data_IF_213345681537
#
_entry.id   IF_213345681537
#
_cell.length_a   1.000
_cell.length_b   1.000
_cell.length_c   1.000
_cell.angle_alpha   90.00
_cell.angle_beta   90.00
_cell.angle_gamma   90.00
#
_symmetry.space_group_name_H-M   'P 1'
#
loop_
_entity.id
_entity.type
_entity.pdbx_description
1 polymer ?
#
# COMPACT_ATOMS: atom_id res chain seq x y z
N UNK A 1 -27.53 -7.43 11.81
CA UNK A 1 -26.87 -5.92 10.30
C UNK A 1 -24.90 -6.27 10.40
N UNK A 2 -24.78 -7.22 9.60
CA UNK A 2 -23.12 -7.52 8.97
C UNK A 2 -23.09 -6.25 8.11
N UNK A 3 -22.37 -5.14 8.21
CA UNK A 3 -21.25 -4.60 7.30
C UNK A 3 -20.61 -5.26 6.40
N UNK A 4 -20.69 -5.47 4.90
CA UNK A 4 -19.53 -6.04 4.24
C UNK A 4 -18.69 -5.99 3.84
N UNK A 5 -18.47 -3.98 4.50
CA UNK A 5 -17.34 -3.28 4.44
C UNK A 5 -16.35 -3.23 5.78
N UNK A 6 -16.45 -4.44 6.43
CA UNK A 6 -15.68 -4.41 7.35
C UNK A 6 -13.60 -4.67 7.30
N UNK A 7 -13.58 -4.28 6.72
CA UNK A 7 -11.79 -4.23 6.38
C UNK A 7 -11.11 -4.25 7.66
N UNK A 8 -10.92 -4.47 9.10
CA UNK A 8 -10.73 -4.65 10.21
C UNK A 8 -8.97 -4.84 9.99
N UNK A 9 -8.79 -3.54 10.67
CA UNK A 9 -6.86 -3.61 10.41
C UNK A 9 -6.76 -2.78 8.87
N UNK A 10 -7.53 -2.41 8.31
CA UNK A 10 -6.83 -1.96 7.18
C UNK A 10 -7.13 0.10 7.37
N UNK A 11 -6.63 0.66 6.50
CA UNK A 11 -7.09 1.80 5.80
C UNK A 11 -6.85 2.52 4.48
N UNK A 12 -7.65 3.21 4.18
CA UNK A 12 -7.22 4.37 2.91
C UNK A 12 -6.59 5.61 2.89
N UNK A 13 -5.43 5.58 2.37
CA UNK A 13 -4.68 6.40 2.01
C UNK A 13 -5.27 7.63 0.58
N UNK A 14 -5.84 8.42 0.63
CA UNK A 14 -6.95 9.37 -0.83
C UNK A 14 -5.79 10.38 -1.00
N UNK A 15 -5.05 10.29 -2.10
CA UNK A 15 -4.38 10.63 -2.54
C UNK A 15 -5.23 11.46 -3.53
N UNK A 16 -6.13 12.91 -2.92
CA UNK A 16 -6.83 13.65 -3.74
C UNK A 16 -6.57 14.58 -4.60
N UNK A 17 -5.26 15.26 -4.74
CA UNK A 17 -3.63 16.21 -5.18
C UNK A 17 -2.94 15.31 -5.27
N UNK A 18 -2.33 15.30 -6.96
CA UNK A 18 -0.66 15.38 -6.50
C UNK A 18 -0.70 15.99 -7.76
N UNK A 19 0.57 17.32 -8.05
CA UNK A 19 0.64 17.92 -8.36
C UNK A 19 1.17 17.45 -10.47
N UNK A 20 2.36 16.90 -10.19
CA UNK A 20 2.75 16.17 -11.15
C UNK A 20 3.07 14.72 -11.33
N UNK A 21 2.22 13.96 -10.84
CA UNK A 21 1.78 12.75 -10.72
C UNK A 21 0.60 12.23 -10.49
N UNK A 22 -0.07 10.47 -10.61
CA UNK A 22 -1.37 10.46 -11.09
C UNK A 22 -2.33 10.66 -8.98
N UNK A 23 -3.25 11.20 -8.98
CA UNK A 23 -3.74 10.85 -7.48
C UNK A 23 -4.25 9.33 -7.28
N UNK A 24 -4.35 8.46 -6.55
CA UNK A 24 -4.93 7.27 -5.90
C UNK A 24 -5.44 7.08 -4.87
N UNK A 25 -5.66 5.56 -4.49
CA UNK A 25 -6.53 5.51 -3.41
C UNK A 25 -5.35 4.21 -2.73
N UNK A 26 -4.56 4.46 -2.03
CA UNK A 26 -3.34 3.13 -1.38
C UNK A 26 -3.72 3.07 -0.31
N UNK A 27 -4.25 1.79 -0.29
CA UNK A 27 -4.43 0.93 0.81
C UNK A 27 -3.53 0.35 2.01
N UNK A 28 -3.68 0.51 3.09
CA UNK A 28 -2.40 0.13 4.03
C UNK A 28 -2.77 -0.29 5.48
N UNK A 29 -1.80 -0.87 6.11
CA UNK A 29 -2.25 -1.80 7.32
C UNK A 29 -2.43 -0.61 8.46
N UNK A 30 -3.63 -0.57 9.29
CA UNK A 30 -4.10 0.26 10.41
C UNK A 30 -3.78 -0.38 11.90
N UNK A 31 -2.63 0.26 12.24
CA UNK A 31 -2.52 -0.49 13.41
C UNK A 31 -2.24 0.68 14.51
N UNK A 32 -3.98 0.84 14.87
CA UNK A 32 -4.45 2.00 15.98
C UNK A 32 -4.47 2.09 17.22
N UNK A 33 -4.11 0.81 17.83
CA UNK A 33 -3.50 1.00 18.88
C UNK A 33 -2.23 1.49 19.47
N UNK A 34 -1.06 1.51 18.06
CA UNK A 34 0.08 2.52 18.28
C UNK A 34 0.21 3.55 17.56
N UNK A 35 -1.15 4.11 16.88
CA UNK A 35 -1.14 5.28 16.17
C UNK A 35 -0.40 5.42 15.10
N UNK A 36 0.01 4.52 14.19
CA UNK A 36 0.54 4.08 12.96
C UNK A 36 -0.26 3.47 11.74
N UNK A 37 0.02 3.52 10.51
CA UNK A 37 -0.12 3.20 9.87
C UNK A 37 1.77 2.16 9.21
N UNK A 38 1.10 0.85 8.66
CA UNK A 38 2.57 0.59 7.63
C UNK A 38 1.80 -0.25 6.54
N UNK A 39 3.61 -0.69 6.11
CA UNK A 39 2.38 -1.55 4.76
C UNK A 39 2.38 -2.42 4.41
N UNK A 40 1.28 -2.80 3.66
CA UNK A 40 0.53 -4.29 3.24
C UNK A 40 1.20 -4.94 3.31
N UNK A 41 1.11 -6.56 4.30
CA UNK A 41 2.23 -7.66 3.75
C UNK A 41 2.10 -7.98 2.71
N UNK A 42 3.25 -7.83 2.06
CA UNK A 42 3.75 -8.61 1.19
C UNK A 42 3.66 -10.07 0.32
N UNK A 43 2.62 -10.20 -0.47
CA UNK A 43 2.64 -11.85 -0.74
C UNK A 43 4.64 -12.15 -1.05
N UNK A 44 4.81 -12.88 -0.56
CA UNK A 44 6.02 -13.93 -0.69
C UNK A 44 6.20 -14.35 -1.98
N UNK A 45 6.31 -13.40 -3.22
CA UNK A 45 6.43 -13.69 -4.57
C UNK A 45 6.10 -12.72 -5.73
N UNK A 46 5.47 -11.61 -5.19
CA UNK A 46 4.57 -10.17 -6.24
C UNK A 46 5.90 -9.39 -6.31
N UNK A 47 7.04 -9.52 -6.24
CA UNK A 47 8.41 -9.22 -7.13
C UNK A 47 8.59 -7.50 -6.65
N UNK A 48 8.32 -7.02 -5.97
CA UNK A 48 7.86 -5.48 -5.65
C UNK A 48 9.20 -5.19 -4.83
N UNK A 49 10.35 -6.06 -5.33
CA UNK A 49 11.53 -5.27 -4.48
C UNK A 49 12.27 -4.62 -5.75
N UNK A 50 12.44 -3.45 -5.41
CA UNK A 50 12.78 -2.05 -6.11
C UNK A 50 14.05 -2.46 -6.14
N UNK A 51 14.82 -3.01 -5.24
CA UNK A 51 16.22 -3.22 -5.50
C UNK A 51 16.76 -4.07 -7.06
N UNK A 52 15.86 -4.90 -7.23
CA UNK A 52 16.19 -5.98 -7.97
C UNK A 52 15.73 -5.37 -9.73
N UNK A 53 15.21 -4.28 -9.66
CA UNK A 53 14.50 -4.04 -10.97
C UNK A 53 15.53 -3.14 -11.58
N UNK A 54 16.84 -2.15 -11.20
CA UNK A 54 17.87 -2.14 -11.76
C UNK A 54 18.79 -3.03 -12.34
N UNK A 55 18.88 -4.36 -12.22
CA UNK A 55 19.95 -4.89 -12.33
C UNK A 55 19.54 -5.82 -14.28
N UNK A 56 18.49 -5.20 -14.43
CA UNK A 56 18.09 -5.71 -15.83
C UNK A 56 18.39 -5.38 -17.18
N UNK A 57 18.80 -4.25 -16.81
CA UNK A 57 19.36 -3.20 -17.86
C UNK A 57 21.00 -3.21 -18.41
N UNK A 58 21.75 -4.47 -18.24
CA UNK A 58 23.06 -4.34 -18.82
C UNK A 58 23.19 -5.60 -19.27
N UNK A 59 22.83 -5.28 -20.29
CA UNK A 59 23.41 -6.31 -21.69
C UNK A 59 23.37 -5.82 -23.26
#
# INVERSE_FOLDING_TARGET
MYDSQNRSGEADLIIAKHRNGPTRTITVAAQLHFARFVDMAQNPGSGTDFTQQRQSEEN
#
